data_IF_057290699498
#
_entry.id   IF_057290699498
#
_cell.length_a   1.000
_cell.length_b   1.000
_cell.length_c   1.000
_cell.angle_alpha   90.00
_cell.angle_beta   90.00
_cell.angle_gamma   90.00
#
_symmetry.space_group_name_H-M   'P 1'
#
loop_
_entity.id
_entity.type
_entity.pdbx_description
1 polymer ?
#
# COMPACT_ATOMS: atom_id res chain seq x y z
N UNK A 1 -21.62 17.25 -20.35
CA UNK A 1 -22.70 16.81 -19.23
C UNK A 1 -21.35 16.89 -17.74
N UNK A 2 -21.43 18.52 -17.00
CA UNK A 2 -20.43 18.94 -16.21
C UNK A 2 -21.19 18.58 -14.87
N UNK A 3 -20.91 17.70 -14.09
CA UNK A 3 -21.38 17.98 -12.75
C UNK A 3 -20.68 18.55 -11.58
N UNK A 4 -20.80 19.92 -10.83
CA UNK A 4 -19.48 20.34 -9.99
C UNK A 4 -20.40 19.58 -8.74
N UNK A 5 -19.16 18.96 -8.15
CA UNK A 5 -19.60 18.69 -6.47
C UNK A 5 -19.01 19.85 -5.46
N UNK A 6 -20.06 20.70 -5.00
CA UNK A 6 -19.39 21.10 -3.78
C UNK A 6 -19.90 20.72 -2.67
N UNK A 7 -18.83 20.62 -1.79
CA UNK A 7 -18.75 19.94 -0.31
C UNK A 7 -19.04 21.24 0.68
N UNK A 8 -20.23 20.71 1.91
CA UNK A 8 -20.46 21.65 2.84
C UNK A 8 -19.24 21.91 4.04
N UNK A 9 -18.66 23.02 3.82
CA UNK A 9 -17.85 23.38 5.24
C UNK A 9 -18.98 23.48 6.37
N UNK A 10 -18.36 22.46 6.65
CA UNK A 10 -19.11 22.50 8.64
C UNK A 10 -18.10 24.00 9.18
N UNK A 11 -18.75 24.93 9.88
CA UNK A 11 -18.46 26.25 10.06
C UNK A 11 -18.14 25.46 11.94
N UNK A 12 -17.16 25.61 12.53
CA UNK A 12 -16.63 25.45 13.82
C UNK A 12 -17.16 27.06 14.25
N UNK A 13 -17.84 26.90 15.77
CA UNK A 13 -18.17 28.35 16.39
C UNK A 13 -17.12 28.40 17.87
N UNK A 14 -16.89 29.58 17.21
CA UNK A 14 -15.54 29.51 18.80
C UNK A 14 -16.75 29.83 19.79
N UNK A 15 -15.97 29.38 20.93
CA UNK A 15 -16.44 29.68 22.25
C UNK A 15 -15.53 30.40 22.99
N UNK A 16 -15.79 31.79 23.75
CA UNK A 16 -15.15 32.36 24.19
C UNK A 16 -15.77 32.36 25.23
N UNK A 17 -14.46 31.57 26.49
CA UNK A 17 -14.58 31.80 27.44
C UNK A 17 -14.11 33.03 28.40
N UNK A 18 -14.81 34.09 29.24
CA UNK A 18 -15.08 34.83 29.61
C UNK A 18 -14.16 34.99 31.18
N UNK A 19 -13.20 36.14 30.77
CA UNK A 19 -12.17 36.64 32.27
C UNK A 19 -13.33 37.18 33.49
N UNK A 20 -12.61 36.19 34.64
CA UNK A 20 -12.74 37.12 35.60
C UNK A 20 -11.80 37.21 36.05
N UNK A 21 -11.23 38.71 36.74
CA UNK A 21 -9.77 39.27 37.74
C UNK A 21 -9.91 38.88 38.99
N UNK A 22 -9.05 38.52 40.11
CA UNK A 22 -8.78 38.34 41.11
C UNK A 22 -7.53 38.60 41.19
N UNK A 23 -7.47 39.88 41.72
CA UNK A 23 -6.26 40.62 42.03
C UNK A 23 -5.45 40.24 42.89
N UNK A 24 -4.41 39.61 43.58
CA UNK A 24 -3.63 39.65 44.73
C UNK A 24 -1.83 40.34 44.42
N UNK A 25 -1.15 40.90 45.40
CA UNK A 25 -0.17 41.88 45.19
C UNK A 25 0.65 40.79 45.92
N UNK A 26 2.01 40.45 45.09
CA UNK A 26 3.19 40.04 46.01
C UNK A 26 4.12 40.39 44.90
N UNK A 27 4.85 41.58 45.44
CA UNK A 27 6.10 41.81 45.10
C UNK A 27 7.41 40.87 45.35
N UNK A 28 7.81 40.22 43.77
CA UNK A 28 9.21 39.95 43.73
C UNK A 28 9.84 40.42 42.77
N UNK A 29 10.88 40.57 43.09
CA UNK A 29 12.29 41.16 42.16
C UNK A 29 12.40 40.18 40.96
N UNK A 30 11.51 40.84 39.96
CA UNK A 30 12.04 40.25 38.53
C UNK A 30 12.97 40.98 37.67
N UNK A 31 14.08 40.21 37.57
CA UNK A 31 15.21 40.22 36.10
C UNK A 31 14.09 40.61 35.22
N UNK A 32 14.59 41.68 34.59
CA UNK A 32 13.50 41.50 33.05
C UNK A 32 14.08 40.27 32.02
N UNK A 33 13.86 39.04 32.08
CA UNK A 33 14.50 38.14 31.09
C UNK A 33 14.10 38.73 29.29
N UNK A 34 14.95 39.67 28.77
CA UNK A 34 15.04 39.67 27.79
C UNK A 34 14.43 38.40 26.69
N UNK A 35 12.82 38.41 26.54
CA UNK A 35 12.77 37.42 25.85
C UNK A 35 13.35 38.14 24.31
N UNK A 36 14.06 37.33 23.72
CA UNK A 36 14.86 36.84 22.19
C UNK A 36 13.15 36.91 21.25
N UNK A 37 13.27 37.50 20.37
CA UNK A 37 12.09 37.85 19.37
C UNK A 37 12.15 35.96 18.73
N UNK A 38 11.06 35.32 19.05
CA UNK A 38 10.57 34.08 17.94
C UNK A 38 10.97 34.27 16.84
N UNK A 39 11.86 34.21 16.24
CA UNK A 39 11.39 34.16 14.84
C UNK A 39 10.18 33.20 14.35
N UNK A 40 9.40 33.70 14.16
CA UNK A 40 7.85 33.15 13.83
C UNK A 40 8.53 32.85 11.90
N UNK A 41 9.00 31.40 12.21
CA UNK A 41 9.55 31.01 10.70
C UNK A 41 8.36 30.75 9.71
N UNK A 42 7.89 31.90 9.33
CA UNK A 42 6.68 31.42 8.47
C UNK A 42 6.45 30.69 7.30
N UNK A 43 7.00 29.31 7.40
CA UNK A 43 6.64 28.26 6.56
C UNK A 43 6.07 28.78 4.98
N UNK A 44 6.43 29.03 4.11
CA UNK A 44 5.81 29.78 2.64
C UNK A 44 5.07 28.42 2.43
N UNK A 45 3.87 28.14 2.94
CA UNK A 45 2.80 27.27 1.76
C UNK A 45 2.79 27.33 0.66
N UNK A 46 3.72 26.38 0.27
CA UNK A 46 3.52 26.14 -1.80
C UNK A 46 2.49 25.59 -1.95
N UNK A 47 1.57 26.10 -3.06
CA UNK A 47 0.34 25.94 -3.81
C UNK A 47 1.56 25.09 -5.01
N UNK A 48 0.26 24.15 -5.36
CA UNK A 48 0.60 22.84 -6.11
C UNK A 48 -0.38 22.66 -7.26
N UNK A 49 -0.50 22.99 -8.36
CA UNK A 49 -1.40 23.16 -9.23
C UNK A 49 -1.75 20.98 -9.71
N UNK A 50 -3.03 20.59 -9.44
CA UNK A 50 -3.25 19.09 -9.42
C UNK A 50 -4.28 19.04 -10.52
N UNK A 51 -3.73 18.05 -11.58
CA UNK A 51 -5.15 17.73 -12.04
C UNK A 51 -4.65 16.06 -12.06
N UNK A 52 -6.06 15.63 -12.35
CA UNK A 52 -6.21 14.08 -12.47
C UNK A 52 -7.38 13.66 -13.80
N UNK A 53 -7.12 12.21 -14.05
CA UNK A 53 -8.56 12.16 -14.65
C UNK A 53 -8.66 10.63 -14.45
N UNK A 54 -10.13 10.21 -14.17
CA UNK A 54 -10.38 9.14 -13.90
C UNK A 54 -10.81 8.07 -14.73
N UNK A 55 -10.56 6.92 -15.07
CA UNK A 55 -10.77 5.94 -15.38
C UNK A 55 -11.80 4.92 -14.78
N UNK A 56 -12.38 3.80 -15.70
CA UNK A 56 -13.26 2.66 -14.94
C UNK A 56 -11.89 1.67 -14.18
N UNK A 57 -12.04 1.24 -12.77
CA UNK A 57 -11.47 0.48 -12.62
C UNK A 57 -12.04 -0.96 -12.91
N UNK A 58 -10.88 -1.68 -11.51
CA UNK A 58 -11.56 -3.28 -11.88
C UNK A 58 -12.38 -3.43 -11.29
N UNK A 59 -13.27 -4.51 -11.69
CA UNK A 59 -14.84 -4.82 -11.01
C UNK A 59 -14.08 -5.47 -9.26
N UNK A 60 -14.46 -5.29 -8.24
CA UNK A 60 -14.17 -5.71 -7.16
C UNK A 60 -12.57 -4.98 -6.85
N UNK A 61 -11.93 -4.12 -6.72
CA UNK A 61 -9.92 -3.99 -7.07
C UNK A 61 -9.71 -3.88 -5.47
N UNK A 62 -8.67 -4.24 -5.50
CA UNK A 62 -7.75 -4.01 -3.78
C UNK A 62 -6.42 -3.40 -4.53
N UNK A 63 -5.55 -4.11 -3.92
CA UNK A 63 -4.39 -3.14 -4.22
C UNK A 63 -3.46 -3.09 -5.77
N UNK A 64 -2.70 -2.16 -5.56
CA UNK A 64 -1.21 -2.42 -6.89
C UNK A 64 -0.39 -2.04 -6.65
N UNK A 65 0.63 -2.96 -7.42
CA UNK A 65 2.11 -2.49 -7.88
C UNK A 65 2.36 -2.22 -8.69
N UNK A 66 3.67 -1.34 -8.71
CA UNK A 66 4.59 -0.54 -9.96
C UNK A 66 5.50 -1.54 -10.02
N UNK A 67 5.35 -2.65 -11.31
CA UNK A 67 6.74 -2.64 -11.76
C UNK A 67 7.66 -1.60 -12.62
N UNK A 68 8.59 -1.20 -12.20
CA UNK A 68 9.74 -0.21 -12.80
C UNK A 68 10.26 -1.04 -13.68
N UNK A 69 11.01 -2.33 -13.83
CA UNK A 69 11.64 -2.82 -14.98
C UNK A 69 10.76 -2.57 -16.27
N UNK A 70 9.72 -3.19 -15.90
CA UNK A 70 8.65 -3.56 -17.50
C UNK A 70 7.79 -2.36 -17.70
N UNK A 71 7.85 -1.50 -16.70
CA UNK A 71 6.90 -0.28 -16.60
C UNK A 71 5.75 -0.84 -16.60
N UNK A 72 5.36 -1.29 -15.64
CA UNK A 72 3.78 -1.69 -15.96
C UNK A 72 3.27 -1.63 -14.10
N UNK A 73 1.75 -1.00 -14.29
CA UNK A 73 1.03 -1.35 -13.20
C UNK A 73 0.53 -2.65 -13.07
N UNK A 74 0.31 -3.12 -12.11
CA UNK A 74 -0.55 -4.52 -11.48
C UNK A 74 -1.73 -4.17 -10.76
N UNK A 75 -2.53 -4.55 -11.09
CA UNK A 75 -3.49 -4.20 -10.02
C UNK A 75 -4.87 -5.51 -10.02
N UNK A 76 -4.93 -5.75 -8.93
CA UNK A 76 -5.73 -6.74 -8.31
C UNK A 76 -7.09 -6.82 -7.85
N UNK A 77 -8.00 -7.32 -8.66
CA UNK A 77 -9.70 -7.46 -7.62
C UNK A 77 -10.34 -8.84 -7.71
N UNK A 78 -11.09 -8.78 -6.63
CA UNK A 78 -11.49 -10.10 -6.69
C UNK A 78 -13.43 -9.54 -5.90
N UNK A 79 -14.49 -10.27 -6.77
CA UNK A 79 -15.62 -10.20 -5.99
C UNK A 79 -16.66 -11.55 -6.05
N UNK A 80 -17.29 -11.43 -4.76
CA UNK A 80 -18.49 -12.36 -4.88
C UNK A 80 -18.22 -12.81 -3.06
N UNK A 81 -19.25 -12.56 -2.17
CA UNK A 81 -19.18 -13.16 -0.79
C UNK A 81 -19.61 -14.85 -1.40
N UNK A 82 -19.14 -15.66 -0.67
CA UNK A 82 -18.83 -16.89 -0.98
C UNK A 82 -20.00 -17.53 -2.01
N UNK A 83 -19.49 -18.10 -3.03
CA UNK A 83 -18.12 -17.94 -3.66
C UNK A 83 -17.97 -17.28 -4.07
N UNK A 84 -16.48 -17.34 -4.37
CA UNK A 84 -15.99 -15.80 -5.20
C UNK A 84 -16.12 -16.24 -6.68
N UNK A 85 -16.97 -15.20 -7.15
CA UNK A 85 -17.31 -15.17 -8.82
C UNK A 85 -16.27 -14.48 -9.63
N UNK A 86 -15.59 -13.71 -9.24
CA UNK A 86 -14.75 -12.47 -10.51
C UNK A 86 -13.30 -13.02 -9.38
N UNK A 87 -12.21 -13.04 -10.07
CA UNK A 87 -10.46 -12.73 -9.36
C UNK A 87 -10.24 -11.86 -10.95
N UNK A 88 -8.99 -11.42 -10.46
CA UNK A 88 -8.65 -10.34 -11.66
C UNK A 88 -6.99 -10.23 -11.09
N UNK A 89 -6.23 -10.51 -12.00
CA UNK A 89 -4.70 -10.05 -11.61
C UNK A 89 -4.71 -9.42 -13.32
N UNK A 90 -4.34 -8.04 -13.15
CA UNK A 90 -4.89 -7.10 -14.55
C UNK A 90 -3.30 -6.57 -14.76
N UNK A 91 -2.47 -6.39 -15.67
CA UNK A 91 -1.40 -5.88 -15.93
C UNK A 91 -2.17 -4.52 -17.15
N UNK A 92 -1.92 -3.25 -16.27
CA UNK A 92 -2.04 -1.86 -16.76
C UNK A 92 -0.84 -0.95 -17.67
N UNK A 93 -1.24 0.01 -18.57
CA UNK A 93 -0.33 0.32 -18.42
C UNK A 93 -0.45 1.82 -17.73
N UNK A 94 0.57 2.11 -16.79
CA UNK A 94 0.67 3.01 -15.89
C UNK A 94 0.52 4.53 -16.59
N UNK A 95 0.80 4.88 -17.98
CA UNK A 95 0.79 6.27 -18.76
C UNK A 95 -1.34 6.68 -18.68
N UNK A 96 -1.69 5.29 -19.48
CA UNK A 96 -2.87 5.74 -19.84
C UNK A 96 -4.23 4.80 -18.96
N UNK A 97 -3.36 4.07 -17.96
CA UNK A 97 -4.32 3.59 -17.44
C UNK A 97 -5.20 2.40 -18.24
N UNK A 98 -5.00 1.99 -19.58
CA UNK A 98 -5.41 1.11 -19.95
C UNK A 98 -4.97 -0.75 -19.23
N UNK A 99 -6.25 -1.40 -19.36
CA UNK A 99 -5.50 -3.09 -19.52
C UNK A 99 -5.56 -3.22 -20.16
N UNK A 100 -4.15 -3.87 -19.91
CA UNK A 100 -3.20 -4.53 -21.52
C UNK A 100 -3.48 -6.10 -21.89
N UNK A 101 -3.53 -6.67 -20.26
CA UNK A 101 -3.63 -8.11 -20.20
C UNK A 101 -4.46 -8.37 -18.94
N UNK A 102 -5.12 -9.82 -18.76
CA UNK A 102 -5.70 -9.94 -17.00
C UNK A 102 -5.17 -11.56 -17.36
N UNK A 103 -4.66 -11.87 -16.31
CA UNK A 103 -4.42 -13.26 -15.61
C UNK A 103 -5.25 -14.17 -16.00
N UNK A 104 -5.11 -15.48 -16.05
CA UNK A 104 -6.04 -16.83 -16.02
C UNK A 104 -5.82 -17.17 -14.37
N UNK A 105 -7.09 -16.71 -13.72
CA UNK A 105 -7.35 -16.96 -12.49
C UNK A 105 -7.63 -18.40 -11.95
N UNK A 106 -6.84 -19.06 -11.03
CA UNK A 106 -7.01 -20.86 -11.18
C UNK A 106 -8.64 -20.55 -10.38
N UNK A 107 -8.84 -22.16 -10.51
CA UNK A 107 -10.31 -22.43 -9.32
C UNK A 107 -9.94 -23.19 -8.19
N UNK A 108 -10.48 -22.78 -7.44
CA UNK A 108 -10.32 -23.85 -5.95
C UNK A 108 -11.80 -24.69 -5.43
N UNK A 109 -11.91 -25.71 -5.06
CA UNK A 109 -12.92 -26.15 -4.27
C UNK A 109 -13.17 -25.66 -3.36
N UNK A 110 -14.27 -25.84 -3.23
CA UNK A 110 -14.86 -24.89 -1.82
C UNK A 110 -16.14 -25.61 -1.00
N UNK A 111 -16.53 -25.67 0.04
CA UNK A 111 -17.26 -26.16 0.20
C UNK A 111 -17.43 -27.63 0.78
N UNK A 112 -18.17 -28.01 1.52
CA UNK A 112 -18.24 -29.25 1.59
C UNK A 112 -20.00 -29.91 1.65
N UNK A 113 -19.98 -31.41 0.87
CA UNK A 113 -21.86 -31.83 0.95
C UNK A 113 -22.28 -31.35 0.14
N UNK A 114 -23.65 -30.87 0.50
CA UNK A 114 -24.53 -30.30 -0.49
C UNK A 114 -23.85 -28.53 -1.21
N UNK A 115 -22.83 -28.02 -0.32
CA UNK A 115 -22.55 -26.49 -0.29
C UNK A 115 -21.37 -27.05 -1.12
N UNK A 116 -20.64 -28.07 -1.34
CA UNK A 116 -19.68 -28.88 -2.46
C UNK A 116 -19.38 -27.50 -3.78
N UNK A 117 -19.10 -26.82 -4.04
CA UNK A 117 -18.48 -26.13 -5.25
C UNK A 117 -17.03 -25.44 -5.59
N UNK A 118 -17.27 -24.98 -6.30
CA UNK A 118 -15.61 -23.95 -7.37
C UNK A 118 -15.76 -22.56 -6.60
N UNK A 119 -15.01 -22.04 -6.75
CA UNK A 119 -14.54 -20.87 -6.96
C UNK A 119 -13.81 -20.14 -7.41
N UNK A 120 -13.10 -19.22 -8.21
CA UNK A 120 -11.96 -18.40 -8.22
C UNK A 120 -10.93 -18.22 -7.02
N UNK A 121 -9.77 -18.59 -6.90
CA UNK A 121 -8.82 -18.33 -6.22
C UNK A 121 -8.39 -16.82 -6.35
N UNK A 122 -9.13 -16.09 -5.23
CA UNK A 122 -9.34 -15.09 -5.00
C UNK A 122 -7.65 -13.90 -4.87
N UNK A 123 -7.15 -13.02 -5.87
CA UNK A 123 -6.52 -12.04 -5.70
C UNK A 123 -6.47 -10.82 -4.94
N UNK A 124 -5.79 -10.31 -3.82
CA UNK A 124 -6.11 -9.17 -2.82
C UNK A 124 -4.97 -8.30 -2.97
N UNK A 125 -3.50 -8.81 -1.92
CA UNK A 125 -2.20 -7.86 -2.09
C UNK A 125 -1.23 -8.21 -2.96
N UNK A 126 -0.89 -7.65 -3.59
CA UNK A 126 0.13 -7.78 -4.54
C UNK A 126 1.46 -7.06 -4.69
N UNK A 127 2.56 -7.71 -4.99
CA UNK A 127 4.01 -7.11 -5.20
C UNK A 127 4.49 -7.42 -6.23
N UNK A 128 5.26 -6.23 -7.06
CA UNK A 128 6.05 -6.89 -8.08
C UNK A 128 7.45 -6.78 -7.74
N UNK A 129 8.14 -8.22 -8.04
CA UNK A 129 8.90 -8.58 -8.00
C UNK A 129 10.35 -8.15 -9.42
N UNK A 130 10.69 -7.51 -9.53
CA UNK A 130 11.83 -7.17 -10.68
C UNK A 130 12.84 -7.79 -10.92
N UNK A 131 13.56 -8.16 -10.18
CA UNK A 131 14.61 -9.26 -9.59
C UNK A 131 14.37 -10.34 -10.34
N UNK A 132 13.17 -10.94 -10.05
CA UNK A 132 12.86 -12.26 -10.38
C UNK A 132 11.76 -11.81 -11.66
N UNK A 133 11.32 -11.06 -12.34
CA UNK A 133 10.25 -10.91 -12.89
C UNK A 133 8.99 -11.21 -12.60
N UNK A 134 8.79 -11.51 -11.53
CA UNK A 134 7.35 -11.85 -10.77
C UNK A 134 6.06 -11.02 -10.44
N UNK A 135 5.53 -11.51 -10.22
CA UNK A 135 4.30 -10.19 -9.66
C UNK A 135 3.35 -11.68 -8.01
N UNK A 136 3.99 -11.08 -6.78
CA UNK A 136 3.57 -11.85 -5.65
C UNK A 136 2.90 -11.76 -5.33
N UNK A 137 1.17 -12.28 -5.01
CA UNK A 137 -0.03 -12.27 -5.09
C UNK A 137 -0.66 -12.79 -3.19
N UNK A 138 -0.85 -12.09 -2.75
CA UNK A 138 -1.85 -12.59 -1.38
C UNK A 138 -3.39 -13.11 -1.99
N UNK A 139 -3.54 -14.89 -1.56
CA UNK A 139 -5.15 -14.77 -1.78
C UNK A 139 -5.60 -15.21 -0.54
N UNK A 140 -6.01 -14.36 0.12
CA UNK A 140 -6.89 -14.45 1.66
C UNK A 140 -7.63 -14.95 1.60
N UNK A 141 -8.84 -15.11 1.55
CA UNK A 141 -9.62 -16.52 0.90
C UNK A 141 -9.44 -18.17 1.63
N UNK A 142 -7.92 -18.73 0.71
CA UNK A 142 -7.76 -19.88 0.53
C UNK A 142 -6.76 -19.92 1.49
N UNK A 143 -6.59 -18.53 2.11
CA UNK A 143 -4.74 -18.85 2.92
C UNK A 143 -3.32 -18.86 2.51
N UNK A 144 -3.27 -18.57 1.10
CA UNK A 144 -2.12 -18.73 0.55
C UNK A 144 -1.60 -17.23 -0.33
N UNK A 145 -0.35 -17.79 -0.54
CA UNK A 145 0.34 -16.90 -2.05
C UNK A 145 0.53 -17.10 -3.14
N UNK A 146 0.53 -16.79 -4.20
CA UNK A 146 0.17 -17.26 -5.39
C UNK A 146 1.77 -16.39 -6.50
N UNK A 147 2.44 -17.13 -7.29
CA UNK A 147 3.73 -16.25 -7.63
C UNK A 147 3.04 -16.03 -9.56
N UNK A 148 2.97 -15.04 -9.64
CA UNK A 148 2.73 -14.75 -11.51
C UNK A 148 4.18 -14.81 -12.26
N UNK A 149 4.33 -14.99 -13.47
CA UNK A 149 5.06 -14.55 -14.42
C UNK A 149 5.00 -13.34 -14.55
N UNK A 150 5.74 -11.87 -15.09
CA UNK A 150 5.25 -10.42 -15.33
C UNK A 150 4.62 -10.74 -16.88
N UNK A 151 5.59 -11.63 -17.82
CA UNK A 151 5.58 -11.62 -19.12
C UNK A 151 4.28 -12.43 -19.67
N UNK A 152 4.31 -13.13 -19.16
CA UNK A 152 3.28 -14.37 -19.89
C UNK A 152 1.75 -14.78 -18.90
N UNK A 153 1.91 -14.03 -17.79
CA UNK A 153 0.77 -13.60 -17.14
C UNK A 153 0.25 -15.16 -16.52
N UNK A 154 1.22 -16.28 -16.27
CA UNK A 154 0.55 -17.76 -15.82
C UNK A 154 1.27 -17.34 -14.30
N UNK A 155 0.53 -18.09 -13.56
CA UNK A 155 0.83 -18.40 -12.09
C UNK A 155 2.14 -19.82 -12.47
N UNK A 156 3.29 -19.63 -11.84
CA UNK A 156 4.20 -20.10 -11.93
C UNK A 156 4.99 -20.73 -10.55
N UNK A 157 3.81 -20.27 -9.38
CA UNK A 157 3.98 -21.42 -8.13
C UNK A 157 2.62 -20.34 -7.26
N UNK A 158 2.24 -21.58 -6.17
CA UNK A 158 1.13 -21.40 -5.54
C UNK A 158 1.99 -22.09 -3.85
N UNK A 159 1.49 -21.27 -2.81
CA UNK A 159 1.62 -22.22 -1.75
C UNK A 159 0.29 -22.84 -0.81
N UNK A 160 -1.01 -22.57 -1.93
CA UNK A 160 -1.83 -23.31 -1.38
C UNK A 160 -1.93 -24.71 -1.36
N UNK A 161 -2.02 -25.62 -0.74
CA UNK A 161 -1.94 -26.98 -0.29
C UNK A 161 -3.65 -27.38 -0.46
N UNK A 162 -4.37 -28.18 -1.17
CA UNK A 162 -5.47 -28.73 -1.18
C UNK A 162 -5.60 -30.05 -0.35
N UNK A 163 -4.41 -30.48 0.15
CA UNK A 163 -4.36 -31.80 0.95
C UNK A 163 -3.94 -31.33 2.66
N UNK A 164 -3.69 -30.00 2.59
CA UNK A 164 -3.33 -29.66 4.11
C UNK A 164 -4.76 -29.21 4.72
N UNK A 165 -4.32 -29.67 6.24
CA UNK A 165 -5.33 -29.53 7.26
C UNK A 165 -5.20 -28.00 7.29
N UNK A 166 -4.23 -27.63 7.23
CA UNK A 166 -3.79 -26.00 7.85
C UNK A 166 -3.05 -25.39 6.73
N UNK A 167 -3.28 -24.28 6.06
CA UNK A 167 -2.09 -24.06 4.95
C UNK A 167 -0.83 -23.00 5.68
N UNK A 168 -0.04 -22.59 5.36
CA UNK A 168 1.78 -22.34 5.51
C UNK A 168 1.76 -20.51 6.26
N UNK A 169 0.28 -20.06 5.17
CA UNK A 169 0.33 -18.87 5.75
C UNK A 169 -1.37 -18.44 6.22
N UNK A 170 -1.88 -17.76 7.60
CA UNK A 170 -2.94 -17.54 7.80
C UNK A 170 -3.49 -15.73 7.24
N UNK A 171 -4.50 -16.12 6.40
CA UNK A 171 -5.33 -14.89 5.87
C UNK A 171 -4.64 -13.77 5.66
N UNK A 172 -3.59 -13.93 4.58
CA UNK A 172 -2.39 -12.97 4.09
C UNK A 172 -3.19 -11.56 3.34
N UNK A 173 -2.76 -10.62 4.05
CA UNK A 173 -3.28 -9.55 3.00
C UNK A 173 -2.34 -8.40 2.37
N UNK A 174 -1.15 -8.35 2.50
CA UNK A 174 -0.29 -8.27 1.83
C UNK A 174 1.54 -8.73 1.55
N UNK A 175 2.00 -8.45 0.60
CA UNK A 175 3.29 -8.77 0.24
C UNK A 175 4.64 -7.41 0.22
N UNK A 176 5.69 -8.22 0.49
CA UNK A 176 6.49 -6.79 0.19
C UNK A 176 7.78 -7.58 -0.23
N UNK A 177 8.07 -6.90 -1.08
CA UNK A 177 9.65 -7.30 -1.89
C UNK A 177 10.57 -6.34 -1.08
N UNK A 178 11.49 -7.09 -0.23
CA UNK A 178 13.00 -6.27 0.44
C UNK A 178 13.81 -6.70 -0.23
N UNK A 179 14.50 -5.45 -0.74
CA UNK A 179 16.03 -5.78 -1.29
C UNK A 179 16.85 -6.63 -0.24
N UNK A 180 17.64 -7.02 -0.46
CA UNK A 180 18.84 -7.37 0.89
C UNK A 180 19.73 -6.36 1.05
N UNK A 181 20.10 -5.84 2.59
CA UNK A 181 20.53 -5.28 3.13
C UNK A 181 22.18 -5.08 2.33
N UNK A 182 22.43 -3.88 1.89
CA UNK A 182 23.54 -4.44 1.47
C UNK A 182 24.66 -4.29 2.80
N UNK A 183 25.60 -5.42 2.81
CA UNK A 183 27.06 -6.11 3.84
C UNK A 183 27.10 -4.40 3.92
N UNK A 184 27.61 -4.41 5.58
CA UNK A 184 28.48 -3.08 5.40
C UNK A 184 29.95 -3.09 4.76
N UNK A 185 30.46 -2.23 4.07
CA UNK A 185 31.73 -2.46 3.33
C UNK A 185 32.95 -2.54 5.00
N UNK A 186 33.34 -3.82 4.67
CA UNK A 186 34.82 -4.01 5.81
C UNK A 186 35.38 -2.70 5.83
N UNK A 187 36.24 -2.10 6.29
CA UNK A 187 36.61 -1.07 6.54
C UNK A 187 38.61 -1.70 5.77
N UNK A 188 39.01 -1.37 4.76
CA UNK A 188 39.67 -1.87 4.11
C UNK A 188 40.97 -0.88 4.70
N UNK A 189 42.18 -1.33 5.63
CA UNK A 189 43.30 -0.64 5.74
C UNK A 189 43.90 -0.60 7.00
N UNK A 190 44.13 -1.33 7.53
CA UNK A 190 45.52 -1.24 8.91
C UNK A 190 46.80 -0.95 7.80
N UNK A 191 46.81 -0.09 8.09
CA UNK A 191 48.57 0.12 7.51
C UNK A 191 49.30 -0.43 8.64
N UNK A 192 50.38 -1.02 8.55
CA UNK A 192 51.47 -1.57 8.87
C UNK A 192 52.52 -0.78 8.79
N UNK A 193 52.96 -0.13 10.08
CA UNK A 193 53.89 0.44 9.97
C UNK A 193 55.33 0.08 10.40
N UNK A 194 56.53 0.27 9.69
CA UNK A 194 57.65 -0.62 9.69
C UNK A 194 58.28 -0.44 10.78
N UNK A 195 59.10 -1.18 11.08
CA UNK A 195 59.74 -1.05 12.71
C UNK A 195 60.85 -1.29 12.50
N UNK A 196 61.81 0.01 12.84
CA UNK A 196 63.25 0.45 13.16
C UNK A 196 63.52 -0.77 13.88
#
# INVERSE_FOLDING_TARGET
MTISYQRPRRRLKNLAVGATAASLLASALMVPAQAAPAESAASSARSVEVSAQQTQGLPGQYQMAYSQKNDKLWVTGSSGRPPIETATIARVNPSTMKIEANAAMPTLRTGTGQNAGYQYNGAYGIAADDANNTVWVTNTRSSAVSVFDQTTLKQIWTSYDPAASEQVVDHPREVKMTTPLAAPSSPTGRASSPST
#
